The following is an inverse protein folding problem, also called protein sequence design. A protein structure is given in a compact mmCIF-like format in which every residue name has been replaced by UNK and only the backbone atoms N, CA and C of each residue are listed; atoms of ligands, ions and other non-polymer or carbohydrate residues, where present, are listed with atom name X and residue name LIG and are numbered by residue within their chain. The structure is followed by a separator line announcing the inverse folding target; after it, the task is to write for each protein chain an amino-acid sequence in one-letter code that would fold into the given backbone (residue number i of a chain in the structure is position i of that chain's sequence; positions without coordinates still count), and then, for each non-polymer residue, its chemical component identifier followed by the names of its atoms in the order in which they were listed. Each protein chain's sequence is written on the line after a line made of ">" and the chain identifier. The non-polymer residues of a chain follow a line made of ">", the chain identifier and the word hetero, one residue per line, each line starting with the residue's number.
data_IF_878712144904
#
_entry.id   IF_878712144904
#
_cell.length_a   1.000
_cell.length_b   1.000
_cell.length_c   1.000
_cell.angle_alpha   90.00
_cell.angle_beta   90.00
_cell.angle_gamma   90.00
#
_symmetry.space_group_name_H-M   'P 1'
#
loop_
_entity.id
_entity.type
_entity.pdbx_description
1 polymer ?
#
# COMPACT_ATOMS: atom_id res chain seq x y z
N UNK A 1 19.43 -7.02 -37.41
CA UNK A 1 17.80 -7.19 -37.71
C UNK A 1 18.33 -8.88 -36.71
N UNK A 2 18.78 -9.78 -36.80
CA UNK A 2 18.57 -11.02 -35.98
C UNK A 2 19.05 -10.58 -34.31
N UNK A 3 20.18 -10.04 -33.97
CA UNK A 3 20.36 -9.62 -32.87
C UNK A 3 19.60 -8.22 -32.00
N UNK A 4 19.11 -7.67 -32.48
CA UNK A 4 18.18 -6.67 -32.33
C UNK A 4 16.52 -7.35 -31.51
N UNK A 5 16.31 -8.38 -32.72
CA UNK A 5 15.13 -9.37 -32.05
C UNK A 5 15.47 -10.08 -31.16
N UNK A 6 16.45 -10.88 -30.86
CA UNK A 6 16.49 -11.30 -29.80
C UNK A 6 16.86 -10.33 -28.25
N UNK A 7 17.04 -9.29 -28.42
CA UNK A 7 17.24 -8.29 -27.31
C UNK A 7 16.08 -8.31 -27.01
N UNK A 8 14.95 -7.52 -28.20
CA UNK A 8 13.89 -7.26 -27.79
C UNK A 8 13.27 -8.69 -26.96
N UNK A 9 13.25 -9.66 -27.86
CA UNK A 9 12.81 -10.62 -26.98
C UNK A 9 13.33 -11.06 -25.10
N UNK A 10 14.59 -10.73 -25.17
CA UNK A 10 14.84 -10.85 -23.95
C UNK A 10 14.59 -9.84 -22.70
N UNK A 11 14.00 -8.76 -23.22
CA UNK A 11 13.67 -7.67 -22.61
C UNK A 11 12.46 -7.43 -22.46
N UNK A 12 11.42 -8.11 -23.31
CA UNK A 12 10.02 -8.88 -23.09
C UNK A 12 10.22 -9.65 -22.06
N UNK A 13 10.96 -11.06 -22.12
CA UNK A 13 10.75 -11.80 -21.15
C UNK A 13 11.28 -11.31 -19.81
N UNK A 14 12.24 -10.50 -19.78
CA UNK A 14 13.09 -10.20 -18.26
C UNK A 14 11.35 -9.01 -17.72
N UNK A 15 11.24 -8.22 -18.63
CA UNK A 15 9.31 -7.43 -18.18
C UNK A 15 8.23 -8.51 -17.78
N UNK A 16 7.85 -9.66 -18.02
CA UNK A 16 6.85 -10.33 -17.78
C UNK A 16 7.09 -10.58 -16.69
N UNK A 17 9.01 -11.03 -15.97
CA UNK A 17 9.44 -12.26 -15.20
C UNK A 17 9.34 -11.19 -14.39
N UNK A 18 9.75 -10.23 -14.19
CA UNK A 18 9.57 -9.03 -13.35
C UNK A 18 7.90 -8.69 -12.48
N UNK A 19 7.22 -8.48 -13.59
CA UNK A 19 5.43 -8.41 -13.39
C UNK A 19 5.25 -9.66 -12.40
N UNK A 20 5.79 -10.64 -12.84
CA UNK A 20 4.94 -11.77 -12.07
C UNK A 20 5.62 -11.69 -10.65
N UNK A 21 6.97 -11.54 -10.63
CA UNK A 21 7.62 -11.76 -9.25
C UNK A 21 7.31 -10.40 -8.31
N UNK A 22 6.71 -8.79 -8.99
CA UNK A 22 5.57 -8.31 -8.13
C UNK A 22 4.71 -8.90 -7.48
N UNK A 23 4.07 -9.35 -8.61
CA UNK A 23 2.70 -9.99 -8.33
C UNK A 23 2.41 -11.19 -7.38
N UNK A 24 4.13 -11.55 -7.33
CA UNK A 24 3.83 -12.95 -6.35
C UNK A 24 3.69 -12.51 -4.76
N UNK A 25 5.53 -11.28 -5.08
CA UNK A 25 5.72 -10.41 -3.41
C UNK A 25 4.62 -9.65 -3.13
N UNK A 26 3.97 -9.15 -3.76
CA UNK A 26 2.51 -8.66 -3.22
C UNK A 26 1.06 -9.42 -2.57
N UNK A 27 1.33 -10.40 -3.66
CA UNK A 27 0.01 -11.28 -2.97
C UNK A 27 0.38 -12.11 -1.69
N UNK A 28 2.01 -12.30 -1.71
CA UNK A 28 2.47 -12.99 0.38
C UNK A 28 2.46 -11.66 0.35
N UNK A 29 2.82 -10.86 1.04
CA UNK A 29 2.34 -8.97 1.53
C UNK A 29 1.06 -8.80 2.09
N UNK A 30 0.23 -9.29 1.16
CA UNK A 30 -1.59 -8.87 1.44
C UNK A 30 -1.73 -10.42 2.03
N UNK A 31 -1.27 -11.45 2.37
CA UNK A 31 -1.79 -12.62 2.66
C UNK A 31 -1.57 -12.46 4.53
N UNK A 32 -0.22 -12.47 4.92
CA UNK A 32 0.34 -12.20 6.03
C UNK A 32 -0.35 -11.24 6.77
N UNK A 33 -0.71 -9.89 6.88
CA UNK A 33 -1.75 -9.13 7.68
C UNK A 33 -3.28 -9.95 7.34
N UNK A 34 -3.57 -10.58 6.29
CA UNK A 34 -5.22 -11.42 6.52
C UNK A 34 -5.47 -12.57 7.27
N UNK A 35 -4.35 -13.31 7.27
CA UNK A 35 -4.24 -14.24 8.31
C UNK A 35 -4.49 -13.83 9.87
N UNK A 36 -3.41 -13.29 9.97
CA UNK A 36 -3.33 -12.32 11.19
C UNK A 36 -4.97 -11.25 11.99
N UNK A 37 -5.17 -11.18 10.73
CA UNK A 37 -6.67 -10.44 11.32
C UNK A 37 -7.64 -11.24 11.78
N UNK A 38 -7.57 -12.15 10.38
CA UNK A 38 -8.35 -13.75 10.73
C UNK A 38 -8.04 -14.15 11.71
N UNK A 39 -7.33 -14.46 11.85
CA UNK A 39 -7.13 -15.22 13.48
C UNK A 39 -7.74 -14.10 14.73
N UNK A 40 -7.14 -13.23 14.75
CA UNK A 40 -7.68 -12.39 15.84
C UNK A 40 -9.32 -12.31 16.06
N UNK A 41 -10.11 -12.57 14.78
CA UNK A 41 -11.44 -12.63 14.87
C UNK A 41 -12.16 -13.73 14.99
N UNK A 42 -10.93 -15.01 14.55
CA UNK A 42 -11.74 -16.34 15.32
C UNK A 42 -11.81 -16.57 16.66
N UNK A 43 -10.52 -15.94 17.44
CA UNK A 43 -10.61 -15.98 18.50
C UNK A 43 -11.50 -15.23 19.66
N UNK A 44 -11.95 -14.10 19.09
CA UNK A 44 -13.26 -13.48 19.07
C UNK A 44 -14.79 -14.09 18.73
N UNK A 45 -15.15 -14.35 17.79
CA UNK A 45 -15.89 -15.01 17.31
C UNK A 45 -16.09 -16.56 18.06
N UNK A 46 -15.29 -17.26 18.88
CA UNK A 46 -15.18 -18.58 19.83
C UNK A 46 -15.37 -18.59 21.29
N UNK A 47 -15.50 -16.95 21.46
CA UNK A 47 -15.65 -16.45 22.70
C UNK A 47 -13.63 -16.68 23.96
N UNK A 48 -12.64 -16.75 22.69
CA UNK A 48 -11.32 -16.84 23.27
C UNK A 48 -10.51 -16.22 24.01
N UNK A 49 -11.10 -15.11 25.01
CA UNK A 49 -10.84 -13.94 25.29
C UNK A 49 -11.94 -13.88 26.86
N UNK A 50 -10.51 -13.83 27.92
CA UNK A 50 -11.03 -14.04 29.32
C UNK A 50 -11.85 -12.89 29.76
N UNK A 51 -11.80 -11.46 29.36
CA UNK A 51 -12.47 -10.30 29.70
C UNK A 51 -12.62 -8.91 28.89
N UNK A 52 -13.34 -8.10 29.09
CA UNK A 52 -13.41 -6.67 27.91
C UNK A 52 -12.28 -6.16 28.33
N UNK A 53 -11.08 -6.21 28.46
CA UNK A 53 -10.21 -5.17 28.06
C UNK A 53 -9.21 -6.56 26.90
N UNK A 54 -9.14 -7.70 27.29
CA UNK A 54 -8.14 -8.97 26.33
C UNK A 54 -9.40 -8.51 25.11
N UNK A 55 -10.73 -8.24 25.23
CA UNK A 55 -11.34 -8.73 23.79
C UNK A 55 -11.29 -6.92 23.00
N UNK A 56 -10.94 -6.17 23.77
CA UNK A 56 -10.86 -4.60 22.98
C UNK A 56 -9.34 -4.50 22.58
N UNK A 57 -8.31 -5.61 22.95
CA UNK A 57 -7.51 -5.71 23.00
C UNK A 57 -6.58 -6.54 21.85
N UNK A 58 -7.40 -7.78 21.22
CA UNK A 58 -7.82 -8.57 19.82
C UNK A 58 -8.49 -7.43 19.09
N UNK A 59 -9.61 -6.67 19.22
CA UNK A 59 -10.08 -5.96 18.15
C UNK A 59 -9.20 -4.88 17.82
N UNK A 60 -8.35 -3.92 18.88
CA UNK A 60 -7.72 -2.83 18.32
C UNK A 60 -6.04 -4.02 17.33
N UNK A 61 -6.00 -4.70 17.84
CA UNK A 61 -4.88 -5.48 16.99
C UNK A 61 -5.24 -5.84 15.53
N UNK A 62 -6.43 -6.22 15.41
CA UNK A 62 -6.99 -6.68 13.95
C UNK A 62 -7.50 -5.11 13.36
N UNK A 63 -8.16 -3.98 14.15
CA UNK A 63 -7.83 -2.78 13.14
C UNK A 63 -6.77 -2.42 12.36
N UNK A 64 -5.81 -2.08 13.74
CA UNK A 64 -4.25 -1.99 12.94
C UNK A 64 -3.42 -3.01 11.78
N UNK A 65 -4.03 -4.23 11.86
CA UNK A 65 -3.84 -4.77 10.76
C UNK A 65 -4.28 -4.67 9.67
N UNK A 66 -5.87 -4.22 10.02
CA UNK A 66 -6.25 -4.04 8.92
C UNK A 66 -5.86 -2.40 8.30
N UNK A 67 -5.30 -1.43 8.81
CA UNK A 67 -4.89 -0.09 8.59
C UNK A 67 -3.69 -0.56 7.56
N UNK A 68 -2.89 -1.67 8.05
CA UNK A 68 -1.76 -1.65 7.31
C UNK A 68 -1.56 -2.96 5.67
N UNK A 69 -2.94 -3.84 5.71
CA UNK A 69 -3.59 -3.92 4.58
C UNK A 69 -3.89 -3.12 3.74
N UNK A 70 -4.55 -2.38 4.31
CA UNK A 70 -5.35 -1.20 3.37
C UNK A 70 -4.39 -0.45 2.83
N UNK A 71 -3.01 0.24 3.28
CA UNK A 71 -1.81 1.17 2.65
C UNK A 71 -1.17 0.10 2.22
N UNK A 72 -1.16 -1.40 2.30
CA UNK A 72 -0.58 -1.85 0.99
C UNK A 72 -1.36 -2.20 -0.41
N UNK A 73 -2.83 -2.23 -0.21
CA UNK A 73 -3.31 -1.60 -1.07
C UNK A 73 -3.61 -0.58 -1.85
N UNK A 74 -3.62 0.27 -1.02
CA UNK A 74 -3.33 1.77 -1.64
C UNK A 74 -1.97 2.26 -2.39
N UNK A 75 -0.46 1.34 -1.45
CA UNK A 75 0.68 1.55 -2.70
C UNK A 75 0.32 1.06 -3.50
N UNK A 76 0.12 -0.42 -3.56
CA UNK A 76 -0.20 -1.19 -5.08
C UNK A 76 -0.97 -0.66 -6.02
N UNK A 77 -2.38 0.73 -5.62
CA UNK A 77 -3.40 1.08 -6.90
C UNK A 77 -2.32 1.92 -7.43
N UNK A 78 -1.62 2.94 -6.56
CA UNK A 78 -0.97 4.23 -6.48
C UNK A 78 0.09 3.58 -8.11
N UNK A 79 0.85 2.46 -7.40
CA UNK A 79 2.30 1.84 -8.38
C UNK A 79 1.46 1.72 -9.98
N UNK A 80 0.10 1.01 -9.68
CA UNK A 80 -0.33 0.21 -11.25
C UNK A 80 -1.26 1.61 -11.60
N UNK A 81 -2.14 2.23 -11.13
CA UNK A 81 -2.36 3.69 -11.85
C UNK A 81 -1.23 4.49 -12.06
N UNK A 82 -0.06 4.52 -11.93
CA UNK A 82 0.90 5.44 -12.15
C UNK A 82 1.52 4.54 -13.92
N UNK A 83 1.31 3.30 -13.58
CA UNK A 83 1.89 2.49 -15.12
C UNK A 83 1.27 2.29 -16.08
N UNK A 84 -0.58 2.02 -15.38
CA UNK A 84 -0.83 2.17 -16.54
C UNK A 84 -1.73 3.23 -17.53
N UNK A 85 -1.95 4.80 -16.70
CA UNK A 85 -2.11 5.68 -17.99
C UNK A 85 -0.98 6.72 -17.21
N UNK A 86 -0.15 6.83 -18.04
CA UNK A 86 0.77 8.26 -17.60
C UNK A 86 0.13 9.14 -17.20
N UNK A 87 1.07 9.32 -16.06
CA UNK A 87 0.35 10.41 -15.23
C UNK A 87 -0.04 11.38 -15.82
N UNK A 88 -1.66 11.78 -15.91
CA UNK A 88 -2.37 13.19 -16.12
C UNK A 88 -1.66 13.79 -14.81
N UNK A 89 -0.86 14.60 -15.41
CA UNK A 89 0.24 15.53 -14.34
C UNK A 89 -0.82 16.32 -14.76
N UNK A 90 -1.62 17.20 -13.93
CA UNK A 90 -2.48 18.89 -14.20
C UNK A 90 -1.24 19.59 -13.12
N UNK A 91 -0.40 19.70 -14.11
CA UNK A 91 0.71 20.91 -14.09
C UNK A 91 -0.15 22.26 -13.99
N UNK A 92 -0.56 22.51 -12.28
CA UNK A 92 -1.07 23.92 -12.08
C UNK A 92 0.33 24.67 -11.70
N UNK A 93 0.44 25.87 -11.95
CA UNK A 93 1.17 27.30 -10.96
C UNK A 93 1.35 27.55 -9.79
N UNK A 94 1.63 26.41 -9.32
CA UNK A 94 1.80 26.86 -7.65
C UNK A 94 3.01 27.92 -7.31
N UNK A 95 2.15 28.73 -6.83
CA UNK A 95 3.31 30.09 -6.10
C UNK A 95 3.89 29.37 -5.12
N UNK A 96 5.44 29.35 -5.45
CA UNK A 96 6.05 28.71 -4.06
C UNK A 96 6.20 29.68 -2.97
N UNK A 97 6.04 30.96 -3.02
CA UNK A 97 6.14 31.79 -1.78
C UNK A 97 4.34 31.69 -1.36
N UNK A 98 3.28 30.75 -1.72
CA UNK A 98 2.08 30.93 -0.85
C UNK A 98 2.14 29.16 -0.04
N UNK A 99 3.13 28.58 -1.01
CA UNK A 99 3.20 26.79 0.21
C UNK A 99 4.06 27.63 1.35
N UNK A 100 5.05 28.03 1.68
CA UNK A 100 5.58 28.51 2.65
C UNK A 100 4.70 29.05 3.93
N UNK A 101 3.58 29.93 3.19
CA UNK A 101 2.85 30.22 4.48
C UNK A 101 1.85 29.74 4.76
N UNK A 102 1.51 28.95 4.03
CA UNK A 102 0.09 27.28 3.86
C UNK A 102 0.78 26.33 5.26
N UNK A 103 2.33 26.25 5.83
CA UNK A 103 2.46 25.68 6.38
C UNK A 103 2.77 26.28 7.82
N UNK A 104 3.55 27.72 7.63
CA UNK A 104 3.72 28.18 8.95
C UNK A 104 2.90 28.68 9.45
N UNK A 105 1.50 28.81 9.03
CA UNK A 105 0.58 28.81 10.07
C UNK A 105 -0.32 28.06 10.86
N UNK A 106 0.07 26.13 10.30
CA UNK A 106 -0.19 25.55 11.16
C UNK A 106 0.83 25.13 11.89
N UNK A 107 2.39 25.49 12.03
CA UNK A 107 3.37 25.38 13.01
C UNK A 107 3.11 26.64 14.32
N UNK A 108 2.37 27.98 13.69
CA UNK A 108 2.38 29.26 15.35
C UNK A 108 1.32 29.22 15.81
N UNK A 109 0.71 28.20 15.54
CA UNK A 109 -0.95 28.02 16.53
C UNK A 109 -0.81 26.92 17.12
N UNK A 110 0.10 26.64 17.82
CA UNK A 110 0.52 25.59 18.58
C UNK A 110 1.88 26.44 19.77
N UNK A 111 2.39 27.40 19.72
CA UNK A 111 3.12 27.93 20.59
C UNK A 111 2.65 29.50 21.58
#
# INVERSE_FOLDING_TARGET
>A
MASQLKKSIEEERNTEKTKNDLITGVSHDLRTPLTSILGYLELIENDGYKDEVEFRYYTKIAYDKTIKLKKLIDDLFDYTSLHSKGPEFKMTRININGLTQADCGRICANA
#
